data_IF_838639182476
#
_entry.id   IF_838639182476
#
_cell.length_a   1.000
_cell.length_b   1.000
_cell.length_c   1.000
_cell.angle_alpha   90.00
_cell.angle_beta   90.00
_cell.angle_gamma   90.00
#
_symmetry.space_group_name_H-M   'P 1'
#
loop_
_entity.id
_entity.type
_entity.pdbx_description
1 polymer ?
#
# COMPACT_ATOMS: atom_id res chain seq x y z
N UNK A 1 -35.01 13.46 -12.04
CA UNK A 1 -33.94 13.22 -11.21
C UNK A 1 -33.40 12.02 -11.60
N UNK A 2 -32.32 12.12 -12.80
CA UNK A 2 -31.88 11.09 -12.95
C UNK A 2 -30.00 11.36 -13.03
N UNK A 3 -29.85 10.48 -12.40
CA UNK A 3 -28.23 10.41 -11.76
C UNK A 3 -27.58 9.74 -12.83
N UNK A 4 -26.49 10.48 -13.42
CA UNK A 4 -26.09 9.71 -14.90
C UNK A 4 -24.92 8.88 -13.97
N UNK A 5 -24.93 7.51 -13.86
CA UNK A 5 -24.26 6.87 -13.69
C UNK A 5 -22.80 6.60 -14.69
N UNK A 6 -21.89 7.47 -14.64
CA UNK A 6 -20.48 7.63 -15.14
C UNK A 6 -20.24 6.12 -14.85
N UNK A 7 -20.31 5.01 -16.11
CA UNK A 7 -19.46 4.35 -16.54
C UNK A 7 -18.20 4.37 -16.38
N UNK A 8 -17.29 3.42 -15.66
CA UNK A 8 -16.31 3.27 -15.99
C UNK A 8 -15.06 2.83 -17.01
N UNK A 9 -15.23 3.59 -18.26
CA UNK A 9 -14.72 3.75 -18.97
C UNK A 9 -12.95 3.62 -18.96
N UNK A 10 -12.67 1.74 -19.42
CA UNK A 10 -11.45 1.35 -19.26
C UNK A 10 -10.27 2.33 -19.60
N UNK A 11 -9.24 3.37 -18.47
CA UNK A 11 -8.49 4.15 -18.75
C UNK A 11 -7.41 3.44 -19.30
N UNK A 12 -7.27 3.54 -20.12
CA UNK A 12 -6.18 2.85 -20.83
C UNK A 12 -4.49 3.33 -20.78
N UNK A 13 -4.66 4.90 -21.17
CA UNK A 13 -3.41 5.59 -20.68
C UNK A 13 -4.08 6.79 -20.02
N UNK A 14 -2.66 7.32 -19.64
CA UNK A 14 -2.68 8.28 -18.75
C UNK A 14 -3.26 9.78 -19.28
N UNK A 15 -3.49 10.14 -20.48
CA UNK A 15 -3.65 11.21 -21.22
C UNK A 15 -5.44 10.78 -21.65
N UNK A 16 -5.95 9.76 -20.64
CA UNK A 16 -7.26 10.11 -20.75
C UNK A 16 -8.30 10.38 -19.82
N UNK A 17 -7.11 10.77 -18.87
CA UNK A 17 -7.28 10.98 -17.21
C UNK A 17 -7.68 12.59 -17.53
N UNK A 18 -9.03 12.71 -16.95
CA UNK A 18 -9.07 14.37 -16.50
C UNK A 18 -8.48 15.09 -15.89
N UNK A 19 -7.73 16.16 -15.98
CA UNK A 19 -7.25 17.24 -15.18
C UNK A 19 -8.21 17.40 -13.98
N UNK A 20 -9.19 17.32 -13.60
CA UNK A 20 -9.95 16.95 -12.33
C UNK A 20 -9.12 16.09 -11.73
N UNK A 21 -9.34 14.61 -12.35
CA UNK A 21 -9.05 13.37 -11.58
C UNK A 21 -7.42 13.61 -11.30
N UNK A 22 -6.54 13.94 -12.08
CA UNK A 22 -4.96 14.04 -11.95
C UNK A 22 -5.22 15.17 -10.36
N UNK A 23 -5.67 16.20 -10.57
CA UNK A 23 -5.48 16.95 -9.23
C UNK A 23 -6.08 16.09 -8.18
N UNK A 24 -7.45 15.56 -8.32
CA UNK A 24 -7.84 14.95 -7.01
C UNK A 24 -7.02 13.78 -6.83
N UNK A 25 -6.68 12.90 -7.40
CA UNK A 25 -5.40 12.50 -7.28
C UNK A 25 -4.07 12.56 -6.55
N UNK A 26 -3.68 13.60 -6.88
CA UNK A 26 -2.14 14.67 -6.10
C UNK A 26 -2.76 14.96 -4.84
N UNK A 27 -4.05 15.46 -4.74
CA UNK A 27 -4.47 15.88 -3.32
C UNK A 27 -4.60 14.99 -2.46
N UNK A 28 -4.99 13.52 -2.84
CA UNK A 28 -5.15 12.50 -1.88
C UNK A 28 -3.74 11.50 -1.50
N UNK A 29 -2.98 12.20 -2.79
CA UNK A 29 -1.59 11.00 -2.58
C UNK A 29 -1.30 12.08 -1.56
N UNK A 30 -1.17 13.29 -1.61
CA UNK A 30 -0.61 14.55 -0.03
C UNK A 30 -0.94 14.04 1.17
N UNK A 31 -2.48 13.70 1.20
CA UNK A 31 -3.27 13.65 2.23
C UNK A 31 -2.77 11.94 3.27
N UNK A 32 -2.40 11.33 2.05
CA UNK A 32 -1.86 9.66 2.34
C UNK A 32 -0.98 10.10 3.36
N UNK A 33 0.41 10.57 2.33
CA UNK A 33 1.48 11.15 3.31
C UNK A 33 1.45 11.40 4.95
N UNK A 34 0.58 12.65 4.64
CA UNK A 34 0.19 12.86 6.50
C UNK A 34 -0.51 12.09 7.19
N UNK A 35 -1.18 11.14 6.43
CA UNK A 35 -1.68 10.61 7.42
C UNK A 35 -1.06 9.07 7.85
N UNK A 36 0.22 8.53 6.88
CA UNK A 36 1.21 7.95 7.63
C UNK A 36 2.26 8.73 8.62
N UNK A 37 2.37 10.23 8.61
CA UNK A 37 2.94 10.81 9.80
C UNK A 37 2.13 10.95 10.80
N UNK A 38 0.73 10.54 10.19
CA UNK A 38 0.19 10.79 11.74
C UNK A 38 -0.35 9.44 12.56
N UNK A 39 1.06 8.71 12.02
CA UNK A 39 0.06 6.89 12.27
C UNK A 39 -1.05 6.46 12.41
N UNK A 40 -2.08 7.36 11.25
CA UNK A 40 -3.51 7.05 11.17
C UNK A 40 -3.22 6.11 9.85
N UNK A 41 -3.13 4.71 10.08
CA UNK A 41 -3.04 3.85 8.72
C UNK A 41 -4.44 3.55 7.93
N UNK A 42 -5.27 3.26 8.09
CA UNK A 42 -6.48 3.42 7.47
C UNK A 42 -6.70 4.13 6.83
N UNK A 43 -6.75 5.50 7.43
CA UNK A 43 -7.22 6.83 6.60
C UNK A 43 -5.99 7.10 5.46
N UNK A 44 -4.58 6.63 5.80
CA UNK A 44 -3.45 6.38 4.54
C UNK A 44 -3.66 5.60 3.79
N UNK A 45 -3.84 4.49 3.64
CA UNK A 45 -4.64 3.63 2.80
C UNK A 45 -5.80 3.84 2.11
N UNK A 46 -6.77 4.30 2.84
CA UNK A 46 -8.02 4.78 2.09
C UNK A 46 -7.72 5.66 0.82
N UNK A 47 -6.81 6.68 1.82
CA UNK A 47 -6.03 8.17 0.61
C UNK A 47 -5.85 7.59 -0.79
N UNK A 48 -4.81 6.46 -0.23
CA UNK A 48 -3.62 6.45 -1.33
C UNK A 48 -4.81 5.73 -2.46
N UNK A 49 -5.44 4.39 -1.98
CA UNK A 49 -6.74 4.28 -2.78
C UNK A 49 -7.55 4.85 -3.72
N UNK A 50 -7.74 5.57 -2.76
CA UNK A 50 -9.12 7.02 -3.48
C UNK A 50 -7.87 7.41 -4.71
N UNK A 51 -6.72 7.90 -4.71
CA UNK A 51 -5.98 8.51 -5.36
C UNK A 51 -5.31 7.73 -6.95
N UNK A 52 -5.33 6.41 -6.30
CA UNK A 52 -5.05 5.40 -7.59
C UNK A 52 -6.47 5.06 -8.66
N UNK A 53 -7.52 5.08 -7.84
CA UNK A 53 -8.95 5.29 -8.25
C UNK A 53 -9.11 6.34 -9.54
N UNK A 54 -8.50 7.28 -9.27
CA UNK A 54 -8.56 8.70 -9.90
C UNK A 54 -7.28 8.46 -11.04
N UNK A 55 -6.28 8.06 -10.59
CA UNK A 55 -4.86 7.94 -11.40
C UNK A 55 -4.26 6.84 -11.39
N UNK A 56 -4.30 5.64 -11.46
CA UNK A 56 -3.81 4.65 -11.39
C UNK A 56 -2.15 4.82 -12.22
N UNK A 57 -2.01 5.76 -12.52
CA UNK A 57 -0.39 5.82 -13.29
C UNK A 57 0.36 6.49 -11.87
N UNK A 58 -0.53 7.41 -10.75
CA UNK A 58 0.18 7.95 -10.17
C UNK A 58 1.49 6.99 -9.36
N UNK A 59 2.57 7.31 -9.32
CA UNK A 59 3.87 6.79 -8.72
C UNK A 59 3.52 7.16 -6.92
N UNK A 60 3.45 8.30 -7.29
CA UNK A 60 3.55 8.97 -5.85
C UNK A 60 2.13 8.01 -4.87
N UNK A 61 1.16 8.02 -5.19
CA UNK A 61 0.03 7.42 -4.54
C UNK A 61 0.40 5.88 -4.39
N UNK A 62 0.53 4.95 -5.34
CA UNK A 62 1.55 3.36 -5.03
C UNK A 62 2.44 3.40 -4.30
N UNK A 63 3.28 4.48 -4.25
CA UNK A 63 4.32 4.44 -3.23
C UNK A 63 3.89 4.50 -1.11
N UNK A 64 3.30 5.17 -1.77
CA UNK A 64 2.03 5.93 0.28
C UNK A 64 1.56 4.85 -0.01
N UNK A 65 0.32 4.23 -0.66
CA UNK A 65 0.14 3.07 -0.35
C UNK A 65 0.57 1.99 -0.17
N UNK A 66 1.85 1.92 -0.72
CA UNK A 66 2.83 0.46 0.12
C UNK A 66 3.40 0.79 1.80
N UNK A 67 3.78 1.92 1.50
CA UNK A 67 3.97 2.78 2.60
C UNK A 67 2.52 2.59 4.18
N UNK A 68 1.65 2.29 3.40
CA UNK A 68 0.25 2.09 4.67
C UNK A 68 0.31 0.67 5.01
N UNK A 69 0.75 -0.01 3.95
CA UNK A 69 0.19 -1.86 3.61
C UNK A 69 1.49 -2.25 4.84
N UNK A 70 2.51 -1.68 4.57
CA UNK A 70 3.73 -2.36 5.62
C UNK A 70 2.99 -1.89 6.94
N UNK A 71 2.41 -0.91 7.08
CA UNK A 71 2.29 -0.08 8.53
C UNK A 71 0.99 -0.77 9.03
N UNK A 72 0.06 -1.42 8.38
CA UNK A 72 -1.51 -2.38 8.34
C UNK A 72 -0.74 -3.75 8.62
N UNK A 73 0.21 -4.10 8.37
CA UNK A 73 0.82 -5.90 8.16
C UNK A 73 0.55 -6.67 7.06
N UNK A 74 -0.05 -5.92 5.92
CA UNK A 74 -0.44 -6.55 5.00
C UNK A 74 0.85 -6.92 4.05
N UNK A 75 1.76 -7.31 4.37
CA UNK A 75 3.34 -7.20 3.68
C UNK A 75 3.35 -7.85 2.21
N UNK A 76 2.57 -8.91 1.80
CA UNK A 76 2.65 -9.42 0.43
C UNK A 76 1.96 -8.84 -0.24
N UNK A 77 0.77 -7.52 -0.02
CA UNK A 77 0.18 -7.13 -1.46
C UNK A 77 1.42 -5.77 -1.54
N UNK A 78 1.99 -5.19 -0.06
CA UNK A 78 2.88 -4.48 -0.16
C UNK A 78 4.35 -4.37 -0.73
N UNK A 79 4.78 -5.89 -0.98
CA UNK A 79 5.60 -6.91 -1.45
C UNK A 79 5.43 -6.46 -3.09
N UNK A 80 4.30 -7.12 -3.74
CA UNK A 80 3.95 -6.81 -4.73
C UNK A 80 3.91 -5.62 -5.51
N UNK A 81 3.03 -4.98 -4.57
CA UNK A 81 3.42 -3.18 -5.56
C UNK A 81 4.48 -2.27 -5.42
N UNK A 82 5.57 -2.54 -4.59
CA UNK A 82 7.31 -2.62 -4.59
C UNK A 82 7.99 -2.65 -5.84
N UNK A 83 7.35 -4.68 -6.04
CA UNK A 83 8.20 -5.04 -7.10
C UNK A 83 7.92 -4.02 -8.47
N UNK A 84 6.29 -3.85 -8.70
CA UNK A 84 5.80 -2.95 -9.55
C UNK A 84 6.60 -1.67 -9.90
N UNK A 85 6.73 -1.19 -8.52
CA UNK A 85 7.54 0.52 -8.65
C UNK A 85 9.13 0.28 -8.67
N UNK A 86 9.33 -0.92 -8.45
CA UNK A 86 10.99 -0.95 -8.74
C UNK A 86 11.65 -1.16 -10.48
N UNK A 87 10.35 -1.79 -11.11
CA UNK A 87 10.68 -2.25 -12.42
C UNK A 87 10.33 -1.02 -13.07
N UNK A 88 9.90 -0.10 -12.76
CA UNK A 88 9.39 1.23 -13.63
C UNK A 88 10.59 2.25 -12.64
N UNK A 89 11.46 2.05 -12.02
CA UNK A 89 12.12 3.15 -11.08
C UNK A 89 13.10 2.30 -10.37
N UNK A 90 14.19 1.83 -11.37
CA UNK A 90 14.78 0.10 -10.27
C UNK A 90 16.16 1.57 -9.60
N UNK A 91 16.50 0.77 -8.06
CA UNK A 91 17.47 1.79 -7.51
C UNK A 91 17.20 2.80 -6.77
N UNK A 92 15.97 3.29 -6.65
CA UNK A 92 15.66 4.33 -5.44
C UNK A 92 15.59 3.64 -4.60
N UNK A 93 16.76 4.63 -3.98
CA UNK A 93 16.71 4.52 -2.07
C UNK A 93 15.50 4.20 -1.39
N UNK A 94 14.43 5.15 -1.27
CA UNK A 94 13.21 5.01 -0.69
C UNK A 94 12.70 3.33 -0.73
N UNK A 95 12.65 2.68 -1.99
CA UNK A 95 12.32 1.37 -1.85
C UNK A 95 12.86 0.58 -1.15
N UNK A 96 14.30 0.40 -1.28
CA UNK A 96 15.02 -0.28 -0.62
C UNK A 96 14.85 -0.44 0.58
N UNK A 97 14.54 1.00 1.17
CA UNK A 97 14.17 1.32 3.36
C UNK A 97 13.17 0.54 3.13
N UNK A 98 11.99 0.85 2.07
CA UNK A 98 10.69 0.20 2.49
C UNK A 98 11.01 -1.45 2.65
N UNK A 99 11.68 -1.93 1.21
CA UNK A 99 11.52 -3.22 1.23
C UNK A 99 12.52 -4.30 2.39
N UNK A 100 13.29 -3.26 2.98
CA UNK A 100 14.09 -3.55 4.46
C UNK A 100 13.41 -3.64 5.62
N UNK A 101 11.93 -2.46 5.48
CA UNK A 101 10.76 -2.96 6.54
C UNK A 101 9.72 -3.80 5.97
N UNK A 102 9.72 -4.34 5.11
CA UNK A 102 8.95 -5.41 4.98
C UNK A 102 9.47 -6.34 5.53
N UNK A 103 10.76 -6.65 5.82
CA UNK A 103 11.69 -7.90 5.91
C UNK A 103 11.72 -8.05 7.04
N UNK A 104 12.25 -6.96 7.81
CA UNK A 104 11.93 -6.66 9.48
C UNK A 104 10.48 -7.37 10.01
N UNK A 105 9.22 -6.36 9.32
CA UNK A 105 8.37 -7.06 9.76
C UNK A 105 7.67 -8.44 9.51
N UNK A 106 8.03 -9.16 8.78
CA UNK A 106 7.94 -10.08 8.10
C UNK A 106 9.05 -11.26 9.13
N UNK A 107 10.21 -10.94 9.84
CA UNK A 107 10.85 -11.77 10.43
C UNK A 107 10.16 -11.89 11.86
N UNK A 108 9.54 -10.64 12.24
CA UNK A 108 8.96 -10.43 13.65
C UNK A 108 8.00 -11.07 13.62
N UNK A 109 6.98 -11.05 12.53
CA UNK A 109 5.96 -12.26 12.01
C UNK A 109 6.04 -13.26 12.63
N UNK A 110 7.28 -14.48 12.12
CA UNK A 110 7.94 -15.15 12.18
C UNK A 110 8.29 -15.82 13.35
N UNK A 111 9.38 -14.93 14.20
CA UNK A 111 9.82 -14.82 15.02
C UNK A 111 8.86 -15.13 16.33
N UNK A 112 7.30 -14.61 15.89
CA UNK A 112 6.62 -14.36 17.07
C UNK A 112 5.27 -16.01 17.01
N UNK A 113 5.32 -16.22 15.17
CA UNK A 113 4.84 -17.54 15.45
C UNK A 113 5.13 -18.61 15.68
N UNK A 114 6.38 -18.65 15.36
CA UNK A 114 7.53 -19.76 16.31
C UNK A 114 7.49 -19.97 17.16
N UNK A 115 7.20 -19.05 18.44
CA UNK A 115 7.06 -19.12 19.61
C UNK A 115 5.99 -19.41 20.24
N UNK A 116 4.75 -18.91 19.36
CA UNK A 116 3.36 -19.43 20.00
C UNK A 116 3.55 -20.73 19.69
N UNK A 117 3.78 -21.95 18.43
CA UNK A 117 3.70 -22.75 17.78
C UNK A 117 4.70 -23.87 18.83
N UNK A 118 5.95 -23.21 19.26
CA UNK A 118 6.64 -24.15 19.93
C UNK A 118 5.85 -24.16 21.69
N UNK A 119 5.39 -22.63 22.31
CA UNK A 119 4.64 -23.14 22.90
C UNK A 119 3.21 -23.84 22.95
N UNK A 120 2.56 -24.03 21.92
CA UNK A 120 1.13 -24.96 21.96
C UNK A 120 1.96 -26.36 21.75
N UNK A 121 2.78 -26.92 21.08
CA UNK A 121 3.50 -27.98 20.86
C UNK A 121 3.97 -29.11 22.64
N UNK A 122 4.44 -27.78 23.25
CA UNK A 122 4.91 -28.26 24.42
C UNK A 122 3.64 -29.02 25.76
N UNK A 123 2.74 -28.06 25.43
CA UNK A 123 1.55 -28.18 26.10
C UNK A 123 0.63 -29.14 25.73
N UNK A 124 0.71 -29.10 24.40
CA UNK A 124 0.27 -30.75 23.30
C UNK A 124 0.94 -31.93 24.28
N UNK A 125 1.80 -32.33 24.83
CA UNK A 125 2.46 -33.41 24.86
C UNK A 125 2.22 -33.13 26.52
N UNK A 126 2.51 -32.65 27.69
CA UNK A 126 1.78 -32.72 28.52
C UNK A 126 0.13 -33.60 29.16
N UNK A 127 -0.12 -33.72 28.34
CA UNK A 127 -1.97 -34.34 28.17
C UNK A 127 -1.62 -35.92 27.70
#
# INVERSE_FOLDING_TARGET
>A
MGGTTTSKADINTEDDISDLDKQISVIYSNMAACQVRLKKVGRAVECAETALKRNKFNTKAKFRLVQGLIEEGSLIKAGSLLDELEKDKPDDAAFKNERAKIAAKEKEAEAKQRKELGGMFDRGKKN
#
